data_IF_196474601439
#
_entry.id   IF_196474601439
#
_cell.length_a   1.000
_cell.length_b   1.000
_cell.length_c   1.000
_cell.angle_alpha   90.00
_cell.angle_beta   90.00
_cell.angle_gamma   90.00
#
_symmetry.space_group_name_H-M   'P 1'
#
loop_
_entity.id
_entity.type
_entity.pdbx_description
1 polymer ?
#
# COMPACT_ATOMS: atom_id res chain seq x y z
N UNK A 1 2.77 -25.32 -18.63
CA UNK A 1 3.65 -24.36 -18.46
C UNK A 1 2.77 -22.87 -18.66
N UNK A 2 2.39 -22.06 -17.66
CA UNK A 2 1.26 -21.54 -17.08
C UNK A 2 1.65 -19.98 -17.83
N UNK A 3 1.16 -18.83 -18.43
CA UNK A 3 1.22 -17.61 -19.24
C UNK A 3 1.74 -16.76 -17.80
N UNK A 4 2.46 -16.23 -17.64
CA UNK A 4 2.92 -15.05 -16.74
C UNK A 4 1.83 -14.15 -17.04
N UNK A 5 0.33 -13.78 -17.11
CA UNK A 5 0.14 -12.82 -17.84
C UNK A 5 1.05 -11.01 -17.39
N UNK A 6 1.42 -10.69 -17.58
CA UNK A 6 2.10 -9.22 -17.68
C UNK A 6 1.06 -8.32 -17.36
N UNK A 7 1.82 -7.90 -16.02
CA UNK A 7 0.95 -6.90 -14.81
C UNK A 7 0.45 -5.43 -15.84
N UNK A 8 -0.64 -5.28 -15.49
CA UNK A 8 -0.86 -4.40 -16.36
C UNK A 8 -0.35 -2.50 -16.14
N UNK A 9 0.28 -1.89 -15.95
CA UNK A 9 0.61 -0.42 -15.94
C UNK A 9 -0.36 -0.23 -15.06
N UNK A 10 -0.58 0.70 -13.46
CA UNK A 10 -1.46 1.31 -13.10
C UNK A 10 -0.83 2.99 -12.79
N UNK A 11 -1.49 4.13 -13.01
CA UNK A 11 -1.13 5.26 -12.53
C UNK A 11 -1.74 5.91 -11.55
N UNK A 12 -1.01 6.48 -10.40
CA UNK A 12 -1.65 7.20 -10.03
C UNK A 12 -1.18 8.87 -9.38
N UNK A 13 -1.78 9.71 -9.29
CA UNK A 13 -1.65 10.98 -9.32
C UNK A 13 -0.44 10.64 -7.88
N UNK A 14 0.86 11.85 -7.87
CA UNK A 14 1.31 12.22 -6.58
C UNK A 14 0.84 12.79 -5.60
N UNK A 15 1.01 12.53 -4.23
CA UNK A 15 0.46 13.09 -3.29
C UNK A 15 -0.88 12.77 -2.94
N UNK A 16 -1.28 11.63 -3.28
CA UNK A 16 -2.63 11.10 -3.29
C UNK A 16 -2.71 10.72 -2.02
N UNK A 17 -4.21 11.00 -1.15
CA UNK A 17 -4.58 9.97 0.51
C UNK A 17 -3.74 9.03 0.63
N UNK A 18 -2.91 8.83 1.75
CA UNK A 18 -1.74 7.81 1.72
C UNK A 18 -2.82 6.15 2.61
N UNK A 19 -3.18 6.88 3.65
CA UNK A 19 -3.66 5.57 4.26
C UNK A 19 -5.01 5.05 2.75
N UNK A 20 -5.67 5.54 1.83
CA UNK A 20 -6.22 5.22 0.60
C UNK A 20 -5.24 4.08 0.32
N UNK A 21 -4.17 4.85 -0.52
CA UNK A 21 -3.14 4.18 -0.90
C UNK A 21 -3.11 3.04 -0.72
N UNK A 22 -2.96 2.96 0.86
CA UNK A 22 -2.20 1.55 1.68
C UNK A 22 -3.31 0.49 1.58
N UNK A 23 -4.48 1.11 1.86
CA UNK A 23 -5.64 0.43 1.56
C UNK A 23 -6.04 -0.16 0.39
N UNK A 24 -5.56 0.32 -0.69
CA UNK A 24 -5.99 -0.90 -1.77
C UNK A 24 -5.04 -1.23 -2.45
N UNK A 25 -3.31 -0.88 -1.87
CA UNK A 25 -1.90 -1.28 -2.30
C UNK A 25 -1.92 -2.94 -1.45
N UNK A 26 -2.38 -2.63 -0.28
CA UNK A 26 -2.04 -3.47 0.78
C UNK A 26 -0.67 -3.98 1.05
N UNK A 27 0.24 -3.34 1.35
CA UNK A 27 1.43 -3.10 1.24
C UNK A 27 2.11 -2.12 2.09
N UNK A 28 3.06 -2.32 3.26
CA UNK A 28 3.75 -1.27 3.92
C UNK A 28 5.61 -1.40 4.01
N UNK A 29 5.93 -0.29 3.41
CA UNK A 29 7.26 -0.26 3.62
C UNK A 29 8.05 0.48 4.44
N UNK A 30 8.92 -0.88 5.49
CA UNK A 30 9.72 -0.27 6.65
C UNK A 30 10.71 0.37 6.74
N UNK A 31 11.03 1.38 7.04
CA UNK A 31 12.62 2.03 7.14
C UNK A 31 13.21 1.56 6.35
N UNK A 32 13.65 0.10 6.48
CA UNK A 32 15.38 -0.20 5.85
C UNK A 32 14.87 -1.44 5.15
N UNK A 33 14.01 -0.95 3.38
CA UNK A 33 13.52 -1.47 2.65
C UNK A 33 12.69 -2.58 1.82
N UNK A 34 12.85 -2.89 3.50
CA UNK A 34 11.39 -4.62 3.76
C UNK A 34 10.09 -4.03 3.61
N UNK A 35 9.72 -5.00 2.49
CA UNK A 35 7.88 -4.47 2.02
C UNK A 35 7.22 -5.21 3.11
N UNK A 36 6.20 -5.52 3.33
CA UNK A 36 5.01 -6.25 4.46
C UNK A 36 4.24 -6.09 3.38
N UNK A 37 3.36 -7.14 3.39
CA UNK A 37 1.88 -7.20 3.24
C UNK A 37 1.32 -6.75 4.96
N UNK A 38 0.11 -5.96 4.42
CA UNK A 38 -0.63 -5.53 5.10
C UNK A 38 -1.82 -6.23 5.41
N UNK A 39 -2.22 -7.28 6.75
CA UNK A 39 -3.11 -8.26 6.99
C UNK A 39 -4.50 -7.56 7.11
N UNK A 40 -4.43 -6.65 8.24
CA UNK A 40 -5.64 -5.31 8.66
C UNK A 40 -4.96 -4.27 8.59
N UNK A 41 -6.17 -2.98 8.61
CA UNK A 41 -5.68 -1.73 8.68
C UNK A 41 -6.91 -1.12 9.17
N UNK A 42 -7.08 -0.49 10.32
CA UNK A 42 -7.95 0.29 10.93
C UNK A 42 -7.75 1.99 11.18
N UNK A 43 -8.47 2.52 10.70
CA UNK A 43 -8.32 4.04 10.02
C UNK A 43 -8.96 4.88 11.33
N UNK A 44 -8.40 5.76 12.38
CA UNK A 44 -9.18 6.74 13.56
C UNK A 44 -8.43 7.77 13.12
N UNK A 45 -9.57 8.44 12.44
CA UNK A 45 -9.34 10.39 12.14
C UNK A 45 -8.09 10.05 11.01
N UNK A 46 -6.95 11.19 11.06
CA UNK A 46 -5.76 11.20 10.70
C UNK A 46 -5.05 9.94 10.75
N UNK A 47 -5.17 9.19 11.74
CA UNK A 47 -4.18 8.09 11.82
C UNK A 47 -4.63 6.47 10.96
N UNK A 48 -3.90 5.48 11.31
CA UNK A 48 -4.76 4.25 11.11
C UNK A 48 -3.71 3.31 11.97
N UNK A 49 -3.86 2.12 12.34
CA UNK A 49 -3.32 1.04 13.12
C UNK A 49 -2.96 -0.40 12.16
N UNK A 50 -1.91 -0.46 11.45
CA UNK A 50 -1.52 -1.43 10.59
C UNK A 50 -1.17 -2.86 11.53
N UNK A 51 -1.96 -4.18 11.10
CA UNK A 51 -1.43 -4.86 11.35
C UNK A 51 -0.70 -5.93 9.96
N UNK A 52 0.75 -6.23 10.02
CA UNK A 52 1.39 -6.81 9.26
C UNK A 52 0.77 -8.72 8.58
N UNK A 53 1.48 -9.17 7.75
CA UNK A 53 1.28 -11.01 7.81
C UNK A 53 1.94 -11.24 8.90
N UNK A 54 3.29 -10.37 9.19
CA UNK A 54 4.42 -11.10 10.18
C UNK A 54 4.25 -10.18 11.44
N UNK A 55 2.71 -10.22 11.41
CA UNK A 55 2.01 -9.56 13.03
C UNK A 55 2.39 -8.39 13.27
N UNK A 56 3.78 -7.50 12.84
CA UNK A 56 4.22 -6.24 13.24
C UNK A 56 2.78 -5.38 13.48
N UNK A 57 2.77 -4.91 14.54
CA UNK A 57 1.61 -3.57 14.82
C UNK A 57 2.49 -1.98 14.73
N UNK A 58 1.36 -1.46 13.41
CA UNK A 58 2.38 0.08 13.04
C UNK A 58 0.94 0.73 13.41
N UNK A 59 1.69 2.26 14.27
CA UNK A 59 0.93 3.73 13.55
C UNK A 59 1.40 4.11 12.72
N UNK A 60 0.27 4.49 12.16
CA UNK A 60 0.91 5.39 10.48
C UNK A 60 0.12 6.92 10.66
N UNK A 61 0.29 8.01 10.25
CA UNK A 61 -0.50 9.00 10.44
C UNK A 61 -0.88 9.28 8.92
N UNK A 62 -2.07 9.96 8.35
CA UNK A 62 -1.83 10.16 6.57
C UNK A 62 -1.14 11.07 6.38
N UNK A 63 -0.10 11.21 6.30
CA UNK A 63 0.80 12.37 5.23
C UNK A 63 1.28 11.85 4.20
N UNK A 64 0.68 12.82 3.07
CA UNK A 64 1.09 12.80 1.71
C UNK A 64 2.12 13.00 1.43
N UNK A 65 3.46 13.56 2.69
CA UNK A 65 4.81 13.93 2.22
C UNK A 65 5.57 13.38 3.33
N UNK A 66 5.23 12.14 3.94
CA UNK A 66 5.92 11.60 5.20
C UNK A 66 7.05 10.43 4.32
N UNK A 67 7.72 10.06 5.08
CA UNK A 67 8.57 8.91 4.54
C UNK A 67 8.06 7.61 3.72
N UNK A 68 6.86 6.89 4.58
CA UNK A 68 6.36 5.73 3.87
C UNK A 68 5.47 5.81 2.53
N UNK A 69 4.95 7.13 2.68
CA UNK A 69 4.07 7.69 1.08
C UNK A 69 5.47 7.73 0.08
N UNK A 70 6.46 8.60 0.53
CA UNK A 70 7.68 8.59 -0.08
C UNK A 70 8.32 7.52 -0.69
N UNK A 71 8.60 6.64 -0.24
CA UNK A 71 9.01 5.16 -0.13
C UNK A 71 8.12 4.16 -1.47
N UNK A 72 7.51 4.04 -1.02
CA UNK A 72 5.86 3.69 -1.96
C UNK A 72 6.14 4.29 -3.09
N UNK A 73 6.09 5.72 -3.03
CA UNK A 73 6.09 6.29 -4.88
C UNK A 73 7.19 6.26 -5.19
N UNK A 74 8.41 6.16 -4.87
CA UNK A 74 9.75 5.79 -5.61
C UNK A 74 10.21 4.66 -5.77
N UNK A 75 9.59 3.83 -4.91
CA UNK A 75 9.87 2.42 -5.13
C UNK A 75 11.38 2.28 -4.56
N UNK A 76 11.38 3.24 -2.85
CA UNK A 76 12.60 2.36 -2.70
C UNK A 76 12.89 1.54 -1.58
N UNK A 77 12.07 0.33 -2.04
CA UNK A 77 11.80 -1.05 -1.63
C UNK A 77 13.57 -2.06 -1.76
N UNK A 78 13.85 -2.43 -1.15
CA UNK A 78 15.11 -3.24 -1.06
C UNK A 78 14.33 -5.13 -1.29
N UNK A 79 13.34 -5.25 -0.54
CA UNK A 79 13.01 -6.74 -0.99
C UNK A 79 11.60 -6.83 -0.13
N UNK A 80 11.02 -7.98 -0.34
CA UNK A 80 9.88 -8.42 0.45
C UNK A 80 10.20 -9.20 1.88
N UNK A 81 9.57 -8.98 2.72
CA UNK A 81 9.50 -10.04 4.16
C UNK A 81 9.11 -10.99 3.91
N UNK A 82 9.78 -12.32 4.30
CA UNK A 82 9.50 -13.61 3.58
C UNK A 82 8.89 -14.45 4.86
N UNK A 83 8.20 -13.89 6.00
CA UNK A 83 7.31 -13.99 6.77
C UNK A 83 6.19 -14.05 6.42
N UNK A 84 5.79 -12.40 5.92
CA UNK A 84 4.90 -12.16 5.34
C UNK A 84 4.28 -12.60 3.95
N UNK A 85 5.56 -14.07 3.07
CA UNK A 85 4.88 -14.78 2.18
C UNK A 85 4.49 -14.12 1.15
N UNK A 86 4.60 -12.48 0.69
CA UNK A 86 3.85 -11.61 -0.02
C UNK A 86 4.03 -12.61 -1.54
N UNK A 87 3.12 -12.67 -2.35
CA UNK A 87 2.64 -13.15 -3.72
C UNK A 87 3.53 -12.79 -4.95
N UNK A 88 4.25 -13.31 -5.64
CA UNK A 88 4.73 -12.64 -6.76
C UNK A 88 3.99 -11.74 -7.43
N UNK A 89 2.70 -12.26 -7.54
CA UNK A 89 2.10 -11.61 -8.86
C UNK A 89 1.31 -9.77 -7.98
N UNK A 90 1.47 -9.81 -6.72
CA UNK A 90 1.26 -8.29 -5.73
C UNK A 90 2.40 -7.40 -6.19
N UNK A 91 3.85 -8.16 -5.94
CA UNK A 91 4.94 -7.86 -6.19
C UNK A 91 5.10 -7.06 -7.92
N UNK A 92 5.01 -7.66 -8.82
CA UNK A 92 5.08 -7.04 -9.77
C UNK A 92 3.27 -6.29 -10.30
N UNK A 93 2.76 -6.47 -9.83
CA UNK A 93 1.51 -5.68 -9.47
C UNK A 93 1.96 -4.05 -8.61
N UNK A 94 2.75 -4.06 -7.83
CA UNK A 94 3.40 -2.99 -7.18
C UNK A 94 4.68 -2.15 -8.06
N UNK A 95 5.42 -3.54 -8.40
CA UNK A 95 6.62 -3.02 -9.62
C UNK A 95 5.81 -2.12 -11.15
N UNK A 96 4.33 -2.90 -10.95
CA UNK A 96 3.82 -1.87 -12.69
C UNK A 96 3.41 -0.83 -12.39
N UNK A 97 3.27 -0.23 -10.74
CA UNK A 97 2.60 0.73 -10.39
C UNK A 97 3.07 2.30 -10.32
N UNK A 98 2.69 2.86 -11.23
CA UNK A 98 3.50 4.44 -11.38
C UNK A 98 3.02 6.03 -10.66
N UNK A 99 3.32 6.98 -9.98
CA UNK A 99 2.93 8.11 -9.81
C UNK A 99 3.57 8.69 -10.62
N UNK A 100 2.41 9.71 -11.04
CA UNK A 100 2.78 11.03 -11.69
C UNK A 100 1.78 12.17 -11.59
N UNK A 101 2.64 13.30 -11.54
CA UNK A 101 1.95 14.85 -11.09
C UNK A 101 0.55 14.52 -11.78
N UNK A 102 0.64 14.87 -13.41
CA UNK A 102 -0.59 15.18 -14.09
C UNK A 102 -1.17 14.44 -14.17
N UNK A 103 -1.18 13.29 -14.26
CA UNK A 103 -2.23 11.98 -15.02
C UNK A 103 -2.18 10.95 -13.75
N UNK A 104 -3.04 9.71 -14.14
CA UNK A 104 -3.67 8.76 -12.75
C UNK A 104 -4.73 9.16 -12.36
N UNK A 105 -5.22 8.31 -11.45
CA UNK A 105 -6.47 8.32 -10.62
C UNK A 105 -5.80 8.91 -8.99
N UNK A 106 -6.03 9.98 -8.75
CA UNK A 106 -6.31 11.01 -7.60
C UNK A 106 -7.02 10.19 -5.83
N UNK A 107 -7.48 9.08 -6.26
CA UNK A 107 -7.83 8.10 -4.93
C UNK A 107 -8.83 8.81 -4.18
N UNK A 108 -9.41 9.73 -4.60
CA UNK A 108 -10.76 9.68 -4.10
C UNK A 108 -11.50 8.89 -3.26
N UNK A 109 -11.64 9.26 -1.87
CA UNK A 109 -13.23 8.45 -0.98
C UNK A 109 -14.19 8.84 -1.82
N UNK A 110 -14.67 7.68 -2.07
CA UNK A 110 -16.42 7.55 -2.13
C UNK A 110 -17.09 7.47 -0.54
N UNK A 111 -17.09 8.35 -0.01
CA UNK A 111 -17.95 8.12 1.17
C UNK A 111 -18.54 7.01 1.48
N UNK A 112 -18.24 5.87 2.35
CA UNK A 112 -18.90 4.83 3.25
C UNK A 112 -19.29 3.90 2.36
N UNK A 113 -18.40 2.97 3.17
CA UNK A 113 -19.20 1.32 2.73
C UNK A 113 -18.96 0.58 3.87
N UNK A 114 -19.92 0.40 5.18
CA UNK A 114 -19.59 -0.42 6.93
C UNK A 114 -18.41 -0.18 7.50
N UNK A 115 -18.91 0.50 8.62
CA UNK A 115 -18.05 0.12 9.66
C UNK A 115 -19.07 -1.28 9.94
N UNK A 116 -18.98 -2.55 10.10
CA UNK A 116 -19.22 -3.40 11.06
C UNK A 116 -18.94 -5.18 10.47
N UNK A 117 -17.93 -5.63 11.60
CA UNK A 117 -17.81 -6.85 11.68
C UNK A 117 -16.99 -7.14 13.09
N UNK A 118 -18.30 -6.62 13.85
CA UNK A 118 -18.65 -7.64 15.11
C UNK A 118 -19.53 -8.19 15.24
N UNK A 119 -18.89 -9.41 14.96
CA UNK A 119 -19.88 -10.57 15.73
C UNK A 119 -18.63 -11.37 15.91
#
# INVERSE_FOLDING_TARGET
MTDKKQAKKKYYRKRVDFLLLLAKIKLWPSRNGTLHGIKEMETKGEYAYITTHCEKKILVHNSKNGRAARWIRNKWVVGSCKDCKIPDWKLNKFSSTFFKQHYGSQLYSKQSVSLKLMK
#
